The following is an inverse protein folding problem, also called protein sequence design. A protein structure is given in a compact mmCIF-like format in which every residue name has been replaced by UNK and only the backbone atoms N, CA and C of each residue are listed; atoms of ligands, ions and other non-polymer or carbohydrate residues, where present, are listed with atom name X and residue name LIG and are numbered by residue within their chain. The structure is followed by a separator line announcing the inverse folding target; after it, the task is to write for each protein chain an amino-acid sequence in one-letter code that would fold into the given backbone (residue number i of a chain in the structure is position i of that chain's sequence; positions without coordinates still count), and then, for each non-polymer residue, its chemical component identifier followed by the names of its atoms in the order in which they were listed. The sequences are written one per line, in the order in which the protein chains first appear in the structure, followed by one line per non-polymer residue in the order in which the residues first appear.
data_IF_719688017163
#
_entry.id   IF_719688017163
#
_cell.length_a   1.000
_cell.length_b   1.000
_cell.length_c   1.000
_cell.angle_alpha   90.00
_cell.angle_beta   90.00
_cell.angle_gamma   90.00
#
_symmetry.space_group_name_H-M   'P 1'
#
loop_
_entity.id
_entity.type
_entity.pdbx_description
1 polymer ?
#
# COMPACT_ATOMS: atom_id res chain seq x y z
N UNK A 1 -1.09 2.06 72.58
CA UNK A 1 -2.23 1.96 71.59
C UNK A 1 -2.88 2.83 70.76
N UNK A 2 -1.96 4.54 70.85
CA UNK A 2 -2.47 5.36 69.62
C UNK A 2 -1.32 5.11 68.79
N UNK A 3 -0.16 4.50 68.98
CA UNK A 3 0.39 4.46 68.03
C UNK A 3 -0.36 2.91 66.95
N UNK A 4 -0.69 2.34 67.24
CA UNK A 4 -1.64 1.17 66.46
C UNK A 4 -2.60 2.33 65.49
N UNK A 5 -3.77 3.10 66.18
CA UNK A 5 -4.22 3.99 65.60
C UNK A 5 -3.87 4.65 64.46
N UNK A 6 -2.32 5.36 64.90
CA UNK A 6 -1.57 5.83 63.73
C UNK A 6 -1.14 5.32 62.41
N UNK A 7 -0.95 4.18 63.10
CA UNK A 7 -0.72 2.87 61.87
C UNK A 7 -1.76 2.73 60.83
N UNK A 8 -3.20 2.45 61.39
CA UNK A 8 -4.27 2.43 60.82
C UNK A 8 -4.62 3.73 60.12
N UNK A 9 -3.85 5.00 60.58
CA UNK A 9 -4.18 5.97 59.17
C UNK A 9 -4.86 7.56 59.93
N UNK A 10 -4.88 7.39 61.54
CA UNK A 10 -4.82 8.32 62.61
C UNK A 10 -4.63 9.50 61.96
N UNK A 11 -5.05 10.72 61.70
CA UNK A 11 -4.34 11.90 61.34
C UNK A 11 -5.25 13.02 62.20
N UNK A 12 -4.10 14.35 62.21
CA UNK A 12 -5.51 15.52 63.11
C UNK A 12 -5.21 16.34 61.92
N UNK A 13 -6.84 17.07 61.91
CA UNK A 13 -6.55 18.36 60.53
C UNK A 13 -7.61 19.16 61.70
N UNK A 14 -7.04 20.54 61.14
CA UNK A 14 -7.84 21.50 61.84
C UNK A 14 -8.96 22.00 60.82
N UNK A 15 -9.77 21.99 61.51
CA UNK A 15 -11.34 22.54 60.88
C UNK A 15 -12.50 23.28 61.30
N UNK A 16 -12.71 24.31 60.10
CA UNK A 16 -13.18 25.22 60.64
C UNK A 16 -14.83 25.39 61.94
N UNK A 17 -14.68 25.67 62.85
CA UNK A 17 -15.66 24.96 64.33
C UNK A 17 -16.46 26.57 63.86
N UNK A 18 -16.27 27.19 63.67
CA UNK A 18 -17.22 28.76 63.30
C UNK A 18 -16.75 29.66 62.22
N UNK A 19 -17.14 29.71 61.05
CA UNK A 19 -16.87 30.86 60.01
C UNK A 19 -16.86 31.93 60.06
N UNK A 20 -17.37 32.85 61.30
CA UNK A 20 -17.88 34.33 61.03
C UNK A 20 -16.84 34.38 62.45
N UNK A 21 -16.07 33.82 63.15
CA UNK A 21 -15.27 34.20 63.97
C UNK A 21 -13.76 33.24 63.55
N UNK A 22 -13.68 32.91 62.78
CA UNK A 22 -12.57 32.34 62.12
C UNK A 22 -11.89 30.80 63.49
N UNK A 23 -13.03 30.67 64.23
CA UNK A 23 -12.26 29.63 65.47
C UNK A 23 -12.38 28.26 64.67
N UNK A 24 -11.20 27.39 64.77
CA UNK A 24 -10.99 26.07 64.95
C UNK A 24 -10.84 25.32 65.87
N UNK A 25 -10.95 23.86 65.32
CA UNK A 25 -10.87 22.55 66.34
C UNK A 25 -9.90 21.89 65.77
N UNK A 26 -9.56 20.96 66.34
CA UNK A 26 -8.35 19.90 65.71
C UNK A 26 -9.68 18.97 66.11
N UNK A 27 -9.39 18.17 64.44
CA UNK A 27 -10.27 16.57 64.27
C UNK A 27 -9.33 15.55 64.23
N UNK A 28 -9.47 14.86 64.98
CA UNK A 28 -9.08 13.00 64.73
C UNK A 28 -9.24 12.47 64.14
N UNK A 29 -9.22 11.84 63.04
CA UNK A 29 -9.99 11.17 61.96
C UNK A 29 -9.21 10.40 61.21
N UNK A 30 -9.59 9.44 60.80
CA UNK A 30 -8.95 8.39 59.84
C UNK A 30 -9.42 8.38 58.76
N UNK A 31 -8.16 8.57 57.75
CA UNK A 31 -7.41 8.75 56.43
C UNK A 31 -7.01 7.69 55.57
N UNK A 32 -7.70 6.58 55.50
CA UNK A 32 -6.99 5.25 54.73
C UNK A 32 -6.04 5.96 53.54
N UNK A 33 -5.98 6.95 53.14
CA UNK A 33 -5.29 7.97 51.81
C UNK A 33 -3.87 8.57 52.31
N UNK A 34 -3.65 9.03 53.79
CA UNK A 34 -3.39 9.56 53.86
C UNK A 34 -1.38 8.89 54.01
N UNK A 35 -0.37 10.05 53.58
CA UNK A 35 0.68 9.35 53.56
C UNK A 35 1.50 8.23 55.11
N UNK A 36 2.14 7.56 55.03
CA UNK A 36 2.55 6.69 55.62
C UNK A 36 3.50 7.91 56.94
N UNK A 37 3.69 7.60 58.06
CA UNK A 37 3.71 8.48 59.05
C UNK A 37 5.63 8.80 58.89
N UNK A 38 5.54 10.23 58.99
CA UNK A 38 7.02 10.28 59.11
C UNK A 38 7.87 9.90 59.42
N UNK A 39 9.55 10.38 59.70
CA UNK A 39 10.38 9.81 59.82
C UNK A 39 10.48 10.22 61.41
N UNK A 40 10.29 11.30 61.90
CA UNK A 40 9.96 12.15 63.36
C UNK A 40 8.42 11.28 64.02
N UNK A 41 8.65 10.56 65.11
CA UNK A 41 7.75 9.91 65.72
C UNK A 41 7.51 10.57 66.69
N UNK A 42 8.63 10.82 67.62
CA UNK A 42 8.04 11.53 69.10
C UNK A 42 9.33 12.84 68.60
N UNK A 43 8.99 14.03 69.70
CA UNK A 43 9.26 15.41 69.97
C UNK A 43 9.47 15.70 71.46
N UNK A 44 10.60 15.59 72.04
CA UNK A 44 10.66 15.94 73.52
C UNK A 44 9.99 15.22 74.28
N UNK A 45 10.02 13.43 73.96
CA UNK A 45 9.89 12.45 74.74
C UNK A 45 8.04 12.91 74.66
N UNK A 46 7.38 13.10 73.89
CA UNK A 46 6.08 13.02 73.74
C UNK A 46 6.07 12.21 71.91
N UNK A 47 4.83 11.67 71.85
CA UNK A 47 4.32 11.11 70.43
C UNK A 47 3.97 12.10 69.84
N UNK A 48 3.97 12.10 67.90
CA UNK A 48 3.80 12.80 67.20
C UNK A 48 2.30 12.33 66.81
N UNK A 49 1.21 13.11 66.61
CA UNK A 49 0.06 12.69 65.70
C UNK A 49 0.52 13.59 64.11
N UNK A 50 0.35 12.48 63.24
CA UNK A 50 0.67 13.25 61.94
C UNK A 50 -0.69 13.99 61.63
N UNK A 51 -0.68 15.17 60.78
CA UNK A 51 -1.26 15.95 60.03
C UNK A 51 -1.47 16.10 58.92
N UNK A 52 -3.30 16.10 58.84
CA UNK A 52 -3.36 16.08 57.15
C UNK A 52 -3.76 17.88 56.91
N UNK A 53 -4.29 18.38 55.71
CA UNK A 53 -4.50 19.71 55.84
C UNK A 53 -5.76 19.68 55.44
N UNK A 54 -6.53 20.50 56.44
CA UNK A 54 -8.11 20.71 56.67
C UNK A 54 -8.51 21.01 55.51
N UNK A 55 -9.75 20.80 55.34
CA UNK A 55 -10.66 20.52 53.92
C UNK A 55 -11.12 22.03 53.12
N UNK A 56 -10.73 23.02 54.25
CA UNK A 56 -10.77 24.57 53.16
C UNK A 56 -9.56 24.83 52.65
N UNK A 57 -8.30 24.54 53.22
CA UNK A 57 -7.10 25.20 52.96
C UNK A 57 -6.74 24.12 51.71
N UNK A 58 -7.41 22.80 51.29
CA UNK A 58 -7.24 21.87 50.07
C UNK A 58 -8.01 22.54 49.09
N UNK A 59 -9.45 23.23 49.27
CA UNK A 59 -10.07 24.10 48.27
C UNK A 59 -9.40 24.89 47.91
N UNK A 60 -8.67 26.00 48.87
CA UNK A 60 -7.73 27.18 48.43
C UNK A 60 -6.71 26.49 47.49
N UNK A 61 -5.77 25.52 47.60
CA UNK A 61 -5.16 24.79 46.68
C UNK A 61 -5.26 24.11 45.77
N UNK A 62 -6.48 23.53 45.26
CA UNK A 62 -6.97 22.80 44.44
C UNK A 62 -7.46 23.96 43.39
N UNK A 63 -8.20 25.43 44.20
CA UNK A 63 -8.74 26.60 43.81
C UNK A 63 -7.30 27.23 42.61
N UNK A 64 -6.36 27.42 43.31
CA UNK A 64 -4.78 28.00 43.02
C UNK A 64 -4.42 27.19 41.86
N UNK A 65 -4.74 25.80 41.65
CA UNK A 65 -4.14 24.78 40.88
C UNK A 65 -4.74 24.72 39.89
N UNK A 66 -5.92 24.91 39.88
CA UNK A 66 -6.87 24.93 38.65
C UNK A 66 -6.58 26.58 37.93
N UNK A 67 -6.30 27.69 38.74
CA UNK A 67 -6.20 29.26 38.15
C UNK A 67 -4.99 28.91 37.31
N UNK A 68 -3.64 28.11 38.23
CA UNK A 68 -2.55 28.15 37.63
C UNK A 68 -2.71 27.37 36.40
N UNK A 69 -3.77 26.02 36.21
CA UNK A 69 -3.93 24.99 34.81
C UNK A 69 -4.16 26.36 33.93
N UNK A 70 -5.39 26.95 33.90
CA UNK A 70 -6.11 27.61 33.26
C UNK A 70 -4.81 28.65 32.14
N UNK A 71 -3.97 29.38 33.38
CA UNK A 71 -3.46 30.38 33.11
C UNK A 71 -1.82 29.60 32.25
N UNK A 72 -1.88 28.37 32.19
CA UNK A 72 -0.62 27.56 31.80
C UNK A 72 -1.23 26.40 30.64
N UNK A 73 -2.82 26.84 30.21
CA UNK A 73 -2.84 26.11 28.86
C UNK A 73 -1.98 26.62 27.80
N UNK A 74 -1.62 25.91 26.94
CA UNK A 74 -0.39 26.09 25.89
C UNK A 74 -1.83 25.91 24.77
N UNK A 75 -2.31 27.08 24.59
CA UNK A 75 -3.03 27.57 23.52
C UNK A 75 -1.99 27.68 22.12
N UNK A 76 -0.95 28.28 22.12
CA UNK A 76 -0.16 28.06 21.03
C UNK A 76 0.26 26.96 19.98
N UNK A 77 0.54 25.78 20.93
CA UNK A 77 0.23 24.64 19.93
C UNK A 77 -0.84 24.35 19.48
N UNK A 78 -2.04 24.38 20.28
CA UNK A 78 -3.26 23.99 19.74
C UNK A 78 -3.44 24.86 18.35
N UNK A 79 -3.44 26.03 18.29
CA UNK A 79 -3.60 27.20 16.87
C UNK A 79 -2.71 26.98 15.95
N UNK A 80 -1.08 26.31 16.39
CA UNK A 80 -0.45 25.71 15.26
C UNK A 80 -0.47 24.88 14.62
N UNK A 81 -1.74 23.64 15.45
CA UNK A 81 -1.96 22.36 14.90
C UNK A 81 -3.10 22.35 13.70
N UNK A 82 -3.94 23.39 14.25
CA UNK A 82 -5.52 23.59 13.89
C UNK A 82 -5.08 24.38 12.56
N UNK A 83 -4.46 25.54 12.60
CA UNK A 83 -4.15 25.92 11.34
C UNK A 83 -3.08 24.73 10.20
N UNK A 84 -2.27 24.28 10.99
CA UNK A 84 -1.61 22.95 9.62
C UNK A 84 -2.52 22.08 9.72
N UNK A 85 -3.87 21.65 10.02
CA UNK A 85 -4.52 20.93 9.48
C UNK A 85 -5.54 21.58 8.41
N UNK A 86 -5.80 22.88 8.76
CA UNK A 86 -6.49 23.13 8.26
C UNK A 86 -5.88 23.86 6.62
N UNK A 87 -4.57 24.09 6.53
CA UNK A 87 -3.45 24.08 5.54
C UNK A 87 -3.62 23.06 4.42
N UNK A 88 -3.24 21.84 5.43
CA UNK A 88 -3.38 20.72 5.05
C UNK A 88 -4.65 19.95 4.43
N UNK A 89 -6.11 20.83 4.88
CA UNK A 89 -7.49 20.52 4.29
C UNK A 89 -7.09 20.77 2.80
N UNK A 90 -6.71 22.47 2.49
CA UNK A 90 -6.62 23.47 1.75
C UNK A 90 -6.05 22.56 0.67
N UNK A 91 -4.84 22.54 0.68
CA UNK A 91 -3.92 21.29 -0.01
C UNK A 91 -4.42 19.79 -0.47
N UNK A 92 -5.24 19.50 -0.13
CA UNK A 92 -5.85 18.05 -0.09
C UNK A 92 -7.10 18.49 -1.33
N UNK A 93 -7.31 19.38 -0.99
CA UNK A 93 -8.86 19.80 -1.46
C UNK A 93 -8.33 20.52 -2.99
N UNK A 94 -7.36 21.29 -3.17
CA UNK A 94 -6.58 21.49 -4.72
C UNK A 94 -5.71 20.59 -5.61
N UNK A 95 -5.76 19.70 -4.58
CA UNK A 95 -5.41 18.42 -5.57
C UNK A 95 -6.31 17.55 -6.21
N UNK A 96 -7.16 17.33 -5.11
CA UNK A 96 -8.95 16.55 -5.51
C UNK A 96 -9.04 17.17 -7.11
N UNK A 97 -9.27 18.46 -6.77
CA UNK A 97 -9.56 19.91 -7.85
C UNK A 97 -8.71 19.45 -9.24
N UNK A 98 -7.63 19.54 -9.13
CA UNK A 98 -6.54 19.36 -10.57
C UNK A 98 -6.61 17.82 -10.98
N UNK A 99 -6.97 16.61 -9.93
CA UNK A 99 -6.91 15.21 -10.51
C UNK A 99 -8.10 15.39 -11.39
N UNK A 100 -8.99 15.99 -10.40
CA UNK A 100 -10.60 15.93 -11.60
C UNK A 100 -10.44 16.51 -12.55
N UNK A 101 -9.76 17.51 -13.07
CA UNK A 101 -9.76 18.73 -13.61
C UNK A 101 -9.00 17.56 -15.28
N UNK A 102 -7.99 16.94 -14.71
CA UNK A 102 -7.02 16.15 -14.99
C UNK A 102 -8.13 15.16 -15.81
N UNK A 103 -8.64 14.06 -14.54
CA UNK A 103 -9.65 13.72 -15.84
C UNK A 103 -10.77 14.04 -16.47
N UNK A 104 -11.29 14.80 -16.35
CA UNK A 104 -12.26 15.51 -16.79
C UNK A 104 -11.50 15.25 -18.68
N UNK A 105 -9.96 16.57 -18.48
CA UNK A 105 -9.51 16.68 -19.88
C UNK A 105 -9.38 14.91 -20.63
N UNK A 106 -8.87 14.21 -19.82
CA UNK A 106 -8.78 12.79 -20.23
C UNK A 106 -10.23 12.33 -20.72
N UNK A 107 -10.97 12.34 -20.37
CA UNK A 107 -12.66 12.03 -20.46
C UNK A 107 -13.14 12.26 -21.76
N UNK A 108 -12.74 14.03 -21.85
CA UNK A 108 -13.27 14.84 -22.93
C UNK A 108 -12.39 14.63 -24.07
N UNK A 109 -11.21 14.29 -23.79
CA UNK A 109 -10.07 13.83 -25.01
C UNK A 109 -11.06 13.54 -26.48
N UNK A 110 -10.86 14.34 -27.60
CA UNK A 110 -10.89 13.49 -28.84
C UNK A 110 -11.02 12.06 -28.93
N UNK A 111 -9.75 11.48 -28.37
CA UNK A 111 -8.94 10.17 -28.54
C UNK A 111 -9.88 9.46 -27.40
N UNK A 112 -10.59 9.38 -26.54
CA UNK A 112 -11.23 8.82 -25.50
C UNK A 112 -12.30 8.70 -25.77
N UNK A 113 -12.98 9.87 -26.93
CA UNK A 113 -14.21 9.68 -27.47
C UNK A 113 -14.55 8.76 -28.49
N UNK A 114 -13.64 8.68 -29.37
CA UNK A 114 -13.06 8.19 -30.66
C UNK A 114 -12.47 6.47 -30.53
N UNK A 115 -12.20 6.40 -29.47
CA UNK A 115 -11.78 5.17 -28.45
C UNK A 115 -12.82 3.45 -28.98
N UNK A 116 -14.02 4.03 -28.68
CA UNK A 116 -15.00 3.18 -28.90
C UNK A 116 -15.41 2.84 -29.78
N UNK A 117 -15.35 3.68 -31.14
CA UNK A 117 -15.76 4.08 -32.34
C UNK A 117 -14.26 2.86 -33.01
N UNK A 118 -12.88 3.11 -33.01
CA UNK A 118 -11.50 2.80 -33.31
C UNK A 118 -12.16 1.17 -33.31
N UNK A 119 -12.11 0.94 -32.10
CA UNK A 119 -12.21 -0.65 -31.42
C UNK A 119 -13.37 -1.18 -32.12
N UNK A 120 -14.30 -0.68 -32.60
CA UNK A 120 -15.69 -1.51 -33.24
C UNK A 120 -15.04 -1.79 -34.51
N UNK A 121 -14.44 -0.46 -35.26
CA UNK A 121 -13.87 -0.47 -36.52
C UNK A 121 -12.79 -1.81 -36.78
N UNK A 122 -11.91 -2.04 -36.09
CA UNK A 122 -10.80 -2.84 -35.21
C UNK A 122 -11.29 -4.03 -35.67
N UNK A 123 -12.56 -4.53 -34.64
CA UNK A 123 -13.50 -5.82 -34.27
C UNK A 123 -14.04 -6.04 -35.41
N UNK A 124 -14.53 -5.03 -36.38
CA UNK A 124 -15.48 -5.40 -37.58
C UNK A 124 -13.94 -5.55 -38.80
N UNK A 125 -13.22 -5.27 -38.70
CA UNK A 125 -11.37 -5.51 -39.82
C UNK A 125 -11.27 -6.69 -39.54
N UNK A 126 -10.95 -7.04 -37.90
CA UNK A 126 -10.42 -8.58 -37.81
C UNK A 126 -11.36 -9.22 -37.73
N UNK A 127 -12.84 -9.24 -38.10
CA UNK A 127 -13.69 -10.15 -38.42
C UNK A 127 -13.70 -10.31 -39.71
N UNK A 128 -13.73 -9.40 -40.51
CA UNK A 128 -13.60 -9.20 -42.08
C UNK A 128 -12.51 -10.44 -42.39
N UNK A 129 -10.85 -9.62 -41.87
CA UNK A 129 -10.20 -10.59 -42.21
C UNK A 129 -10.24 -12.04 -41.94
N UNK A 130 -11.06 -12.17 -41.00
CA UNK A 130 -11.12 -13.98 -40.10
C UNK A 130 -12.22 -14.14 -41.41
N UNK A 131 -12.69 -13.98 -41.68
CA UNK A 131 -13.88 -14.23 -42.84
C UNK A 131 -12.65 -14.64 -44.11
N UNK A 132 -12.32 -13.95 -44.98
CA UNK A 132 -11.61 -14.05 -45.76
C UNK A 132 -10.36 -15.13 -45.53
N UNK A 133 -10.19 -15.87 -44.66
CA UNK A 133 -9.40 -17.10 -44.17
C UNK A 133 -10.05 -17.99 -44.05
N UNK A 134 -11.31 -18.25 -44.23
CA UNK A 134 -12.29 -19.28 -43.73
C UNK A 134 -12.57 -20.44 -44.50
N UNK A 135 -12.46 -21.32 -44.71
CA UNK A 135 -13.13 -22.54 -45.12
C UNK A 135 -14.01 -22.51 -46.43
N UNK A 136 -13.86 -22.01 -47.67
CA UNK A 136 -14.68 -22.06 -48.56
C UNK A 136 -14.67 -20.36 -49.18
N UNK A 137 -13.98 -19.83 -48.66
CA UNK A 137 -13.70 -18.07 -49.03
C UNK A 137 -12.32 -18.31 -50.47
N UNK A 138 -12.83 -17.25 -51.29
CA UNK A 138 -11.94 -17.18 -52.53
C UNK A 138 -10.57 -17.30 -52.40
N UNK A 139 -9.78 -16.80 -50.93
CA UNK A 139 -8.65 -16.79 -50.99
C UNK A 139 -8.00 -17.89 -49.93
N UNK A 140 -8.65 -18.49 -49.22
CA UNK A 140 -8.98 -19.94 -48.29
C UNK A 140 -8.33 -21.09 -50.03
N UNK A 141 -9.78 -20.74 -50.69
CA UNK A 141 -9.72 -21.75 -52.29
C UNK A 141 -8.56 -21.70 -53.25
N UNK A 142 -8.08 -20.00 -52.98
CA UNK A 142 -6.67 -19.85 -53.94
C UNK A 142 -5.55 -20.30 -53.39
N UNK A 143 -5.62 -20.16 -52.09
CA UNK A 143 -4.33 -20.55 -51.60
C UNK A 143 -4.42 -22.24 -51.44
N UNK A 144 -5.32 -22.81 -51.00
CA UNK A 144 -5.22 -24.61 -51.12
C UNK A 144 -5.24 -24.73 -53.30
N UNK A 145 -5.66 -24.12 -54.16
CA UNK A 145 -5.11 -24.81 -54.98
C UNK A 145 -3.85 -24.28 -55.72
N UNK A 146 -3.41 -23.15 -54.93
CA UNK A 146 -1.74 -22.64 -55.31
C UNK A 146 -0.73 -23.52 -54.65
N UNK A 147 -1.12 -24.57 -53.51
CA UNK A 147 -0.68 -25.69 -52.96
C UNK A 147 -0.36 -26.88 -53.58
N UNK A 148 -1.82 -27.24 -54.01
CA UNK A 148 -1.66 -28.42 -54.72
C UNK A 148 -1.22 -28.25 -56.07
N UNK A 149 -0.74 -26.79 -57.01
CA UNK A 149 -0.04 -26.68 -58.02
C UNK A 149 1.44 -27.01 -57.88
N UNK A 150 1.73 -26.65 -56.29
CA UNK A 150 3.03 -26.58 -56.01
C UNK A 150 3.29 -28.21 -55.75
N UNK A 151 2.46 -28.82 -54.73
CA UNK A 151 2.44 -30.20 -55.48
C UNK A 151 2.85 -31.05 -56.10
N UNK A 152 2.40 -30.74 -57.46
CA UNK A 152 2.01 -30.92 -58.54
C UNK A 152 3.16 -30.68 -59.49
N UNK A 153 4.30 -29.50 -59.27
CA UNK A 153 5.23 -29.17 -59.94
C UNK A 153 6.68 -30.14 -58.82
N UNK A 154 6.06 -30.17 -57.69
CA UNK A 154 7.45 -30.84 -56.56
C UNK A 154 7.20 -32.10 -57.15
N UNK A 155 6.31 -33.06 -57.42
CA UNK A 155 6.35 -34.27 -58.39
C UNK A 155 6.85 -34.43 -59.64
N UNK A 156 6.69 -33.44 -60.33
CA UNK A 156 7.08 -33.30 -61.58
C UNK A 156 8.79 -33.21 -61.59
N UNK A 157 9.06 -32.56 -60.23
CA UNK A 157 10.64 -32.13 -60.41
C UNK A 157 11.48 -33.40 -59.81
N UNK A 158 10.72 -34.15 -59.16
CA UNK A 158 10.89 -35.39 -58.49
C UNK A 158 11.80 -36.18 -59.51
N UNK A 159 11.28 -36.85 -60.65
CA UNK A 159 12.18 -37.80 -61.61
C UNK A 159 13.47 -36.59 -62.22
N UNK A 160 13.65 -35.47 -62.00
CA UNK A 160 14.64 -34.90 -62.89
C UNK A 160 15.58 -34.35 -61.47
N UNK A 161 14.99 -34.32 -60.31
CA UNK A 161 16.01 -34.00 -59.37
C UNK A 161 16.61 -35.56 -58.47
N UNK A 162 15.84 -36.79 -59.18
CA UNK A 162 16.71 -38.40 -59.18
C UNK A 162 17.30 -38.39 -60.41
N UNK A 163 16.78 -37.96 -61.34
CA UNK A 163 18.19 -38.03 -62.46
C UNK A 163 19.33 -36.71 -62.44
N UNK A 164 19.32 -36.15 -61.94
CA UNK A 164 20.61 -35.02 -61.48
C UNK A 164 21.29 -35.43 -60.49
N UNK A 165 20.32 -36.04 -59.48
CA UNK A 165 21.43 -36.96 -58.38
C UNK A 165 22.41 -38.54 -59.21
N UNK A 166 21.56 -38.85 -59.92
CA UNK A 166 21.82 -40.29 -60.65
C UNK A 166 22.87 -39.79 -61.75
N UNK A 167 22.99 -38.71 -62.24
CA UNK A 167 23.63 -37.91 -63.12
C UNK A 167 25.32 -37.17 -62.70
N UNK A 168 24.45 -36.78 -61.76
CA UNK A 168 25.64 -36.02 -60.69
C UNK A 168 26.87 -37.09 -60.33
N UNK A 169 26.28 -37.86 -59.78
CA UNK A 169 26.89 -39.05 -59.36
C UNK A 169 28.13 -39.44 -60.15
N UNK A 170 27.85 -39.49 -61.34
CA UNK A 170 28.64 -39.84 -63.06
C UNK A 170 29.44 -38.79 -63.21
N UNK A 171 29.52 -37.21 -62.92
CA UNK A 171 30.17 -36.22 -63.35
C UNK A 171 31.16 -35.84 -62.19
N UNK A 172 30.68 -36.92 -60.84
CA UNK A 172 31.96 -37.09 -60.43
C UNK A 172 33.01 -37.90 -59.92
N UNK A 173 32.54 -39.16 -60.75
CA UNK A 173 33.97 -40.16 -61.07
C UNK A 173 33.85 -40.40 -62.53
N UNK A 174 35.36 -39.07 -63.23
CA UNK A 174 35.81 -39.86 -64.26
C UNK A 174 37.00 -40.66 -64.30
N UNK A 175 36.57 -41.94 -65.33
CA UNK A 175 37.77 -43.22 -65.22
C UNK A 175 38.00 -43.94 -64.90
N UNK A 176 37.38 -45.26 -65.29
CA UNK A 176 38.51 -46.23 -65.24
C UNK A 176 38.35 -47.03 -66.66
N UNK A 177 39.35 -47.07 -67.32
CA UNK A 177 39.64 -47.66 -68.78
C UNK A 177 38.51 -49.22 -68.88
N UNK A 178 38.28 -48.95 -69.63
CA UNK A 178 38.04 -50.70 -70.16
C UNK A 178 38.15 -50.25 -71.69
N UNK A 179 39.45 -51.18 -71.88
CA UNK A 179 39.80 -51.44 -72.98
C UNK A 179 38.61 -51.97 -74.38
N UNK A 180 39.24 -51.39 -75.30
CA UNK A 180 38.12 -51.66 -76.80
C UNK A 180 39.11 -53.21 -76.87
N UNK A 181 38.06 -54.18 -77.05
CA UNK A 181 38.71 -55.52 -77.75
C UNK A 181 39.04 -55.31 -79.18
N UNK A 182 40.35 -55.76 -79.44
CA UNK A 182 40.69 -55.61 -81.12
C UNK A 182 40.18 -56.51 -82.16
N UNK A 183 39.77 -56.47 -83.03
CA UNK A 183 39.23 -57.44 -83.57
C UNK A 183 40.32 -58.45 -84.48
N UNK A 184 40.44 -60.10 -84.15
CA UNK A 184 41.29 -60.81 -85.12
C UNK A 184 41.17 -60.93 -86.32
N UNK A 185 42.01 -60.58 -87.20
CA UNK A 185 42.08 -60.89 -88.69
C UNK A 185 42.31 -62.33 -88.74
N UNK A 186 42.02 -62.02 -90.27
CA UNK A 186 41.29 -63.65 -91.15
C UNK A 186 42.10 -64.61 -91.44
N UNK A 187 41.25 -65.97 -91.68
CA UNK A 187 41.52 -66.92 -92.60
C UNK A 187 40.01 -67.20 -92.98
#
# INVERSE_FOLDING_TARGET
HIDDLMNRGLRGSLKTGNLVTGALYIDLDFYPKAPPRGKIQEFGGYPIIPTVSGGLAQIQQRLMDALDKINNLPINPLLEQATSTLAQSEKTMQHVQATLDSLNKITSSQSMQQLPGDMQNTLRELNRSMQGFQPGSAAYNKMVADMQRLDQVLRELQPVLKTLNDKSNALVFEAKDKKDPQPKGAK
#
